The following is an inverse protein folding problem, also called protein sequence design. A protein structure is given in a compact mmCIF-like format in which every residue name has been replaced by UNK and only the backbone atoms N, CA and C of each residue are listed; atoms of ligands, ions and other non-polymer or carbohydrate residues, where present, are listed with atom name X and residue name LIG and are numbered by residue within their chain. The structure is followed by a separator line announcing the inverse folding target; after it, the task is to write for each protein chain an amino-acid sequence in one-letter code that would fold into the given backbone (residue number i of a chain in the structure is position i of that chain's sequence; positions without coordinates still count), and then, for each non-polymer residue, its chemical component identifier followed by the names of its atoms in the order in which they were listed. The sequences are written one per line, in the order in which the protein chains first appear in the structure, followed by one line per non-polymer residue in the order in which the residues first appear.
data_IF_960185555011
#
_entry.id   IF_960185555011
#
_cell.length_a   1.000
_cell.length_b   1.000
_cell.length_c   1.000
_cell.angle_alpha   90.00
_cell.angle_beta   90.00
_cell.angle_gamma   90.00
#
_symmetry.space_group_name_H-M   'P 1'
#
loop_
_entity.id
_entity.type
_entity.pdbx_description
1 polymer ?
#
# COMPACT_ATOMS: atom_id res chain seq x y z
N UNK A 1 41.71 2.96 4.16
CA UNK A 1 41.75 3.24 2.88
C UNK A 1 41.18 2.35 2.32
N UNK A 2 39.72 2.26 1.40
CA UNK A 2 38.96 1.49 0.86
C UNK A 2 38.05 2.15 -0.03
N UNK A 3 38.83 1.70 -1.10
CA UNK A 3 38.32 2.06 -2.30
C UNK A 3 36.56 2.16 -2.63
N UNK A 4 36.28 3.32 -2.98
CA UNK A 4 35.10 3.39 -3.85
C UNK A 4 34.97 2.62 -5.10
N UNK A 5 34.47 1.55 -5.55
CA UNK A 5 34.30 1.54 -7.26
C UNK A 5 33.40 1.67 -7.65
N UNK A 6 33.14 2.87 -8.26
CA UNK A 6 31.84 3.46 -9.08
C UNK A 6 31.36 3.01 -10.28
N UNK A 7 30.59 2.13 -10.47
CA UNK A 7 30.15 1.71 -11.44
C UNK A 7 29.19 2.23 -12.59
N UNK A 8 29.35 3.25 -13.18
CA UNK A 8 28.40 3.20 -13.87
C UNK A 8 27.93 2.76 -15.23
N UNK A 9 26.96 2.31 -15.31
CA UNK A 9 26.27 1.83 -16.62
C UNK A 9 25.34 2.43 -17.19
N UNK A 10 25.72 3.06 -18.15
CA UNK A 10 25.02 3.85 -19.04
C UNK A 10 24.03 2.96 -19.93
N UNK A 11 22.78 2.39 -20.15
CA UNK A 11 22.40 1.82 -21.60
C UNK A 11 21.40 2.99 -21.80
N UNK A 12 21.31 3.91 -22.66
CA UNK A 12 20.34 4.50 -23.35
C UNK A 12 19.85 3.43 -24.73
N UNK A 13 18.64 3.02 -24.85
CA UNK A 13 17.54 2.41 -26.01
C UNK A 13 16.64 3.58 -26.27
N UNK A 14 16.79 4.57 -26.97
CA UNK A 14 15.61 4.60 -27.72
C UNK A 14 15.06 3.41 -28.77
N UNK A 15 13.74 3.13 -28.83
CA UNK A 15 13.19 3.26 -29.96
C UNK A 15 11.81 3.49 -29.93
N UNK A 16 11.87 4.60 -30.61
CA UNK A 16 10.33 5.03 -31.60
C UNK A 16 9.48 3.94 -32.17
N UNK A 17 8.55 3.84 -32.39
CA UNK A 17 7.70 2.98 -33.78
C UNK A 17 6.52 4.11 -33.03
N UNK A 18 5.84 5.08 -33.99
CA UNK A 18 4.37 5.65 -34.15
C UNK A 18 3.76 4.19 -35.38
N UNK A 19 2.49 4.14 -34.56
CA UNK A 19 1.18 4.53 -35.95
C UNK A 19 0.17 4.20 -35.40
N UNK A 20 -0.81 4.85 -35.57
CA UNK A 20 -2.20 5.10 -35.85
C UNK A 20 -3.18 3.89 -36.01
N UNK A 21 -4.18 4.35 -35.27
CA UNK A 21 -5.67 3.90 -35.47
C UNK A 21 -6.63 4.05 -34.95
N UNK A 22 -8.04 5.07 -35.74
CA UNK A 22 -9.08 5.70 -34.72
C UNK A 22 -9.81 4.57 -34.29
N UNK A 23 -10.27 5.11 -33.49
CA UNK A 23 -12.19 4.82 -33.29
C UNK A 23 -12.65 4.22 -31.94
N UNK A 24 -13.33 5.23 -31.11
CA UNK A 24 -14.73 5.26 -30.70
C UNK A 24 -14.60 4.45 -29.59
N UNK A 25 -15.19 5.32 -28.66
CA UNK A 25 -16.03 5.51 -27.69
C UNK A 25 -16.28 4.21 -26.54
N UNK A 26 -16.26 4.67 -25.52
CA UNK A 26 -17.03 4.91 -24.30
C UNK A 26 -16.34 4.95 -23.17
N UNK A 27 -16.89 5.73 -22.16
CA UNK A 27 -16.90 5.41 -20.97
C UNK A 27 -16.78 4.66 -20.02
N UNK A 28 -15.60 4.62 -19.66
CA UNK A 28 -15.42 3.97 -17.55
C UNK A 28 -14.69 4.92 -17.25
N UNK A 29 -15.28 5.34 -16.06
CA UNK A 29 -14.20 5.85 -15.04
C UNK A 29 -13.48 5.26 -14.22
N UNK A 30 -12.11 5.10 -14.97
CA UNK A 30 -11.41 4.13 -14.05
C UNK A 30 -9.91 5.26 -13.55
N UNK A 31 -10.63 4.64 -12.36
CA UNK A 31 -9.21 5.25 -10.97
C UNK A 31 -7.88 4.48 -11.04
N UNK A 32 -7.23 5.32 -11.59
CA UNK A 32 -5.76 5.72 -11.79
C UNK A 32 -5.37 5.13 -10.50
N UNK A 33 -5.38 3.82 -10.12
CA UNK A 33 -4.11 3.43 -9.45
C UNK A 33 -2.72 3.88 -9.63
N UNK A 34 -2.03 4.63 -9.24
CA UNK A 34 -0.70 5.03 -9.23
C UNK A 34 -0.22 3.75 -8.44
N UNK A 35 0.27 2.57 -9.00
CA UNK A 35 0.99 2.32 -9.00
C UNK A 35 2.71 2.81 -9.30
N UNK A 36 3.20 3.47 -8.17
CA UNK A 36 4.89 3.78 -8.02
C UNK A 36 5.43 2.30 -7.81
N UNK A 37 6.16 1.94 -8.90
CA UNK A 37 6.67 0.87 -8.64
C UNK A 37 7.93 1.13 -7.58
N UNK A 38 8.00 1.38 -6.00
CA UNK A 38 9.71 1.15 -5.93
C UNK A 38 10.54 -0.03 -6.20
N UNK A 39 11.60 0.10 -6.42
CA UNK A 39 12.75 -0.81 -6.74
C UNK A 39 13.07 -1.28 -5.53
N UNK A 40 12.74 -2.61 -5.05
CA UNK A 40 13.37 -3.81 -4.31
C UNK A 40 14.88 -3.21 -4.06
N UNK A 41 15.70 -2.88 -3.31
CA UNK A 41 17.14 -3.29 -2.78
C UNK A 41 17.70 -4.23 -2.12
N UNK A 42 17.66 -5.40 -2.83
CA UNK A 42 17.79 -6.20 -1.70
C UNK A 42 18.97 -6.08 -0.77
N UNK A 43 18.51 -6.59 0.51
CA UNK A 43 19.64 -6.70 1.44
C UNK A 43 19.38 -5.80 2.43
N UNK A 44 18.37 -4.86 2.34
CA UNK A 44 17.91 -3.72 3.94
C UNK A 44 16.52 -3.65 3.76
N UNK A 45 15.88 -3.71 4.89
CA UNK A 45 14.23 -3.94 4.66
C UNK A 45 13.87 -2.64 4.21
N UNK A 46 12.53 -3.30 3.45
CA UNK A 46 12.02 -1.75 2.77
C UNK A 46 11.67 -0.86 3.29
N UNK A 47 12.13 0.79 2.87
CA UNK A 47 11.91 1.67 3.31
C UNK A 47 11.56 2.84 2.50
N UNK A 48 10.02 3.23 2.90
CA UNK A 48 9.02 4.33 2.07
C UNK A 48 7.66 3.74 2.08
N UNK A 49 6.69 4.51 1.67
CA UNK A 49 5.46 4.44 2.53
C UNK A 49 4.58 3.53 1.10
N UNK A 50 3.70 2.86 1.48
CA UNK A 50 2.74 1.86 0.73
C UNK A 50 1.31 1.92 0.91
N UNK A 51 0.38 2.63 -0.24
CA UNK A 51 -1.24 2.41 0.14
C UNK A 51 -1.65 1.35 -0.83
N UNK A 52 -2.82 0.70 0.03
CA UNK A 52 -3.73 -0.12 -0.48
C UNK A 52 -5.13 0.08 0.00
N UNK A 53 -6.05 -0.64 -1.02
CA UNK A 53 -7.66 -0.30 -0.48
C UNK A 53 -8.55 -1.76 -0.86
N UNK A 54 -9.15 -1.71 0.44
CA UNK A 54 -9.89 -3.17 0.44
C UNK A 54 -11.32 -2.46 0.76
N UNK A 55 -12.20 -3.57 0.18
CA UNK A 55 -13.85 -3.29 0.74
C UNK A 55 -14.02 -3.80 2.11
N UNK A 56 -14.73 -1.95 2.71
CA UNK A 56 -15.23 -2.16 3.73
C UNK A 56 -16.68 -2.61 3.96
N UNK A 57 -18.01 -2.35 4.94
CA UNK A 57 -19.25 -2.54 5.25
C UNK A 57 -19.76 -1.37 4.03
N UNK A 58 -19.40 -0.02 4.35
CA UNK A 58 -20.02 0.91 3.57
C UNK A 58 -19.38 1.69 2.11
N UNK A 59 -18.01 1.17 2.55
CA UNK A 59 -17.62 1.55 1.02
C UNK A 59 -16.19 0.74 1.39
N UNK A 60 -15.32 1.81 0.46
CA UNK A 60 -13.56 1.62 0.41
C UNK A 60 -13.24 1.96 1.74
N UNK A 61 -12.13 0.85 2.24
CA UNK A 61 -11.11 1.18 3.10
C UNK A 61 -9.68 1.49 2.78
N UNK A 62 -8.99 2.87 2.96
CA UNK A 62 -7.83 2.97 2.10
C UNK A 62 -6.52 3.11 3.74
N UNK A 63 -5.61 2.14 3.50
CA UNK A 63 -4.74 2.27 4.26
C UNK A 63 -3.17 2.57 3.53
N UNK A 64 -2.91 3.44 4.20
CA UNK A 64 -1.27 3.57 4.20
C UNK A 64 -0.41 3.67 5.23
N UNK A 65 0.66 2.74 4.71
CA UNK A 65 1.54 2.03 5.74
C UNK A 65 3.24 2.86 5.41
N UNK A 66 3.50 3.38 6.21
CA UNK A 66 5.19 4.02 6.19
C UNK A 66 5.96 3.17 7.21
N UNK A 67 7.06 2.46 6.32
CA UNK A 67 8.07 1.60 6.91
C UNK A 67 9.42 2.10 6.80
N UNK A 68 9.81 1.55 7.50
CA UNK A 68 11.31 1.76 7.73
C UNK A 68 12.35 0.83 8.16
N UNK A 69 13.15 0.16 7.45
CA UNK A 69 14.01 -0.94 7.40
C UNK A 69 13.00 -2.29 7.34
N UNK A 70 12.03 -1.96 6.69
CA UNK A 70 11.06 -3.69 6.69
C UNK A 70 9.80 -2.99 8.52
N UNK A 71 10.31 -1.97 8.96
CA UNK A 71 9.38 -1.93 10.30
C UNK A 71 8.00 -1.24 10.16
N UNK A 72 6.82 -1.49 9.78
CA UNK A 72 5.93 -0.18 10.00
C UNK A 72 6.27 0.73 11.13
N UNK A 73 6.27 1.68 10.79
CA UNK A 73 6.11 2.85 11.81
C UNK A 73 5.18 3.67 12.10
N UNK A 74 4.41 3.82 10.89
CA UNK A 74 3.23 4.26 10.75
C UNK A 74 2.45 3.72 9.92
N UNK A 75 0.89 3.50 10.36
CA UNK A 75 -0.35 3.48 9.46
C UNK A 75 -1.50 4.11 9.61
N UNK A 76 -1.78 4.71 8.71
CA UNK A 76 -3.20 5.99 8.54
C UNK A 76 -4.14 4.83 8.11
N UNK A 77 -4.87 5.31 8.46
CA UNK A 77 -6.30 4.67 8.16
C UNK A 77 -7.85 5.23 7.66
N UNK A 78 -7.85 5.42 6.54
CA UNK A 78 -9.02 6.11 5.90
C UNK A 78 -10.39 5.43 5.75
N UNK A 79 -11.44 5.31 7.20
CA UNK A 79 -12.30 4.33 7.01
C UNK A 79 -13.90 5.57 7.06
N UNK A 80 -13.51 6.62 6.41
CA UNK A 80 -14.64 7.96 5.76
C UNK A 80 -15.56 7.27 5.97
N UNK A 81 -15.82 6.26 4.88
CA UNK A 81 -17.07 6.44 4.14
C UNK A 81 -17.77 4.59 5.28
N UNK A 82 -16.96 4.66 6.43
CA UNK A 82 -17.59 3.65 7.19
C UNK A 82 -18.50 4.34 8.19
N UNK A 83 -19.28 3.16 8.95
CA UNK A 83 -19.88 3.57 10.28
C UNK A 83 -19.18 4.48 11.26
N UNK A 84 -19.43 5.71 11.66
CA UNK A 84 -19.13 6.53 12.23
C UNK A 84 -18.50 6.37 13.98
N UNK A 85 -19.81 5.44 14.73
CA UNK A 85 -19.65 4.93 15.77
C UNK A 85 -19.05 3.52 15.93
N UNK A 86 -18.73 2.69 14.79
CA UNK A 86 -18.13 1.30 14.76
C UNK A 86 -16.75 1.76 13.53
N UNK A 87 -17.17 1.60 12.34
CA UNK A 87 -16.00 1.21 11.71
C UNK A 87 -15.25 2.30 11.77
N UNK A 88 -15.39 3.37 11.58
CA UNK A 88 -14.29 4.92 11.74
C UNK A 88 -13.82 4.57 13.14
N UNK A 89 -14.40 4.07 14.67
CA UNK A 89 -13.88 4.69 15.66
C UNK A 89 -12.88 2.85 15.63
N UNK A 90 -12.98 1.83 15.10
CA UNK A 90 -12.29 0.86 14.81
C UNK A 90 -10.94 0.91 14.38
N UNK A 91 -10.93 1.92 13.67
CA UNK A 91 -9.94 2.05 12.74
C UNK A 91 -8.55 2.56 13.34
N UNK A 92 -8.25 3.99 14.21
CA UNK A 92 -7.17 4.15 14.78
C UNK A 92 -6.59 2.54 15.73
N UNK A 93 -7.73 1.79 16.25
CA UNK A 93 -7.33 0.58 16.92
C UNK A 93 -6.78 -0.46 16.34
N UNK A 94 -7.13 -0.70 15.10
CA UNK A 94 -6.17 -1.63 14.18
C UNK A 94 -4.90 -0.87 13.58
N UNK A 95 -5.12 0.11 13.37
CA UNK A 95 -3.95 0.49 12.32
C UNK A 95 -2.72 0.65 13.88
N UNK A 96 -2.83 0.93 15.31
CA UNK A 96 -1.82 1.00 16.04
C UNK A 96 -1.73 -0.38 16.62
N UNK A 97 -2.97 -1.39 16.17
CA UNK A 97 -2.08 -2.72 16.66
C UNK A 97 -1.23 -3.12 15.53
N UNK A 98 -1.40 -2.73 14.12
CA UNK A 98 -0.56 -3.24 12.76
C UNK A 98 0.73 -2.69 13.03
N UNK A 99 1.22 -1.62 13.72
CA UNK A 99 2.53 -1.08 14.14
C UNK A 99 2.90 -1.31 15.53
N UNK A 100 2.54 -2.00 16.17
CA UNK A 100 3.10 -2.54 17.65
C UNK A 100 3.38 -3.87 17.01
N UNK A 101 2.48 -4.39 16.60
CA UNK A 101 3.24 -6.18 16.23
C UNK A 101 3.76 -5.63 14.48
N UNK A 102 4.08 -5.21 13.87
CA UNK A 102 4.18 -4.80 12.90
C UNK A 102 4.25 -6.15 11.95
N UNK A 103 2.91 -6.26 11.95
CA UNK A 103 1.90 -7.12 10.97
C UNK A 103 0.58 -6.71 10.87
N UNK A 104 0.39 -7.24 9.60
CA UNK A 104 -1.21 -7.16 9.14
C UNK A 104 -2.77 -8.16 9.72
N UNK A 105 -1.80 -9.21 10.60
CA UNK A 105 -2.55 -9.73 11.22
C UNK A 105 -2.94 -9.84 12.61
N UNK A 106 -4.17 -8.79 12.83
CA UNK A 106 -4.46 -8.33 14.12
C UNK A 106 -5.49 -8.89 14.98
N UNK A 107 -5.90 -8.97 15.79
CA UNK A 107 -7.41 -8.85 16.03
C UNK A 107 -8.54 -8.03 15.23
N UNK A 108 -9.70 -8.64 14.86
CA UNK A 108 -10.49 -8.05 14.57
C UNK A 108 -11.87 -6.83 15.81
N UNK A 109 -11.84 -5.86 15.85
CA UNK A 109 -12.47 -4.78 17.24
C UNK A 109 -13.43 -5.63 17.24
N UNK A 110 -14.27 -5.21 18.05
CA UNK A 110 -15.55 -6.08 18.40
C UNK A 110 -16.91 -5.21 17.79
N UNK A 111 -17.43 -6.05 17.55
CA UNK A 111 -18.75 -4.77 16.81
C UNK A 111 -18.06 -3.80 15.36
N UNK A 112 -17.11 -4.28 14.76
CA UNK A 112 -16.68 -4.04 13.81
C UNK A 112 -15.57 -4.89 12.62
N UNK A 113 -16.14 -6.13 13.14
CA UNK A 113 -14.97 -7.29 12.24
C UNK A 113 -15.26 -6.88 10.80
N UNK A 114 -16.09 -6.29 9.93
CA UNK A 114 -16.23 -6.30 9.02
C UNK A 114 -15.25 -5.44 8.31
N UNK A 115 -15.15 -3.98 8.92
CA UNK A 115 -14.51 -2.83 8.58
C UNK A 115 -12.55 -3.17 9.25
N UNK A 116 -12.54 -3.72 10.48
CA UNK A 116 -11.36 -4.52 10.80
C UNK A 116 -10.94 -5.28 9.84
N UNK A 117 -11.80 -5.98 8.93
CA UNK A 117 -11.16 -7.14 8.13
C UNK A 117 -10.92 -6.56 6.96
N UNK A 118 -11.43 -5.63 6.81
CA UNK A 118 -11.09 -4.71 5.24
C UNK A 118 -9.63 -3.88 5.50
N UNK A 119 -9.28 -3.61 6.89
CA UNK A 119 -8.45 -2.89 7.12
C UNK A 119 -7.10 -3.96 7.24
N UNK A 120 -7.23 -4.57 7.63
CA UNK A 120 -6.14 -6.11 7.87
C UNK A 120 -6.17 -6.58 6.25
N UNK A 121 -6.87 -6.29 5.26
CA UNK A 121 -6.53 -6.96 4.10
C UNK A 121 -5.99 -5.95 3.28
N UNK A 122 -6.37 -4.86 3.13
CA UNK A 122 -5.43 -3.56 2.63
C UNK A 122 -3.95 -3.78 3.40
N UNK A 123 -4.02 -4.03 4.53
CA UNK A 123 -2.83 -3.72 5.48
C UNK A 123 -1.63 -4.76 4.65
N UNK A 124 -2.30 -5.74 4.43
CA UNK A 124 -1.82 -7.04 3.80
C UNK A 124 -0.77 -7.03 2.72
N UNK A 125 -1.89 -6.33 1.87
CA UNK A 125 -1.57 -5.48 0.23
C UNK A 125 -0.20 -4.12 0.72
N UNK A 126 0.31 -4.13 1.16
CA UNK A 126 0.71 -2.49 1.82
C UNK A 126 2.29 -3.35 2.08
N UNK A 127 2.08 -4.76 3.14
CA UNK A 127 2.78 -5.58 3.34
C UNK A 127 3.63 -6.34 2.00
N UNK A 128 2.97 -6.62 1.44
CA UNK A 128 3.02 -7.59 0.19
C UNK A 128 3.95 -6.49 -1.05
N UNK A 129 3.28 -5.32 -1.03
CA UNK A 129 3.56 -4.71 -1.87
C UNK A 129 5.51 -3.65 -1.95
N UNK A 130 5.80 -4.30 -0.55
CA UNK A 130 6.82 -4.15 0.00
C UNK A 130 7.72 -4.78 0.46
N UNK A 131 7.09 -6.03 0.24
CA UNK A 131 8.12 -6.98 0.45
C UNK A 131 8.38 -7.39 1.55
N UNK A 132 7.68 -7.06 2.63
CA UNK A 132 7.91 -7.36 3.77
C UNK A 132 7.24 -8.73 4.00
N UNK A 133 7.65 -10.06 4.81
CA UNK A 133 7.05 -11.09 5.30
C UNK A 133 6.76 -11.04 6.78
N UNK A 134 4.95 -11.07 7.34
CA UNK A 134 4.48 -10.91 8.19
C UNK A 134 3.66 -12.24 8.87
#
# INVERSE_FOLDING_TARGET
MKQFTKIAVVCALAVSLAACGSSASSTAASSAASSEAASVAEGEGYTGTQTASAKGMNGDVTVTITFENGIATACDVDASTETESLGQAAAPTVADAIVAGNTPNVDAVSGSTVTSNAIMEAAKACYDAAGIAY
#
